data_IF_886370377749
#
_entry.id   IF_886370377749
#
_cell.length_a   1.000
_cell.length_b   1.000
_cell.length_c   1.000
_cell.angle_alpha   90.00
_cell.angle_beta   90.00
_cell.angle_gamma   90.00
#
_symmetry.space_group_name_H-M   'P 1'
#
loop_
_entity.id
_entity.type
_entity.pdbx_description
1 polymer ?
#
# COMPACT_ATOMS: atom_id res chain seq x y z
N UNK A 1 30.25 7.72 16.23
CA UNK A 1 30.13 7.75 15.01
C UNK A 1 30.13 6.35 14.80
N UNK A 2 29.98 5.28 14.04
CA UNK A 2 30.26 4.10 13.57
C UNK A 2 29.24 4.43 11.87
N UNK A 3 30.07 4.64 11.05
CA UNK A 3 29.75 4.86 9.79
C UNK A 3 29.36 4.05 8.64
N UNK A 4 29.23 3.09 9.22
CA UNK A 4 28.99 1.63 9.09
C UNK A 4 28.00 0.80 9.44
N UNK A 5 26.93 0.81 8.61
CA UNK A 5 25.48 0.80 9.08
C UNK A 5 25.18 -0.69 8.72
N UNK A 6 25.87 -1.64 8.05
CA UNK A 6 26.15 -3.00 7.65
C UNK A 6 26.64 -3.65 8.68
N UNK A 7 27.55 -3.18 9.20
CA UNK A 7 28.07 -3.99 10.39
C UNK A 7 27.34 -3.67 11.94
N UNK A 8 26.23 -2.59 11.88
CA UNK A 8 25.67 -1.95 13.44
C UNK A 8 24.51 -3.51 13.23
N UNK A 9 23.89 -3.41 12.04
CA UNK A 9 22.73 -4.36 11.26
C UNK A 9 23.20 -5.76 12.29
N UNK A 10 24.76 -6.52 11.59
CA UNK A 10 25.57 -7.53 11.39
C UNK A 10 24.86 -7.98 13.35
N UNK A 11 25.96 -6.89 13.72
CA UNK A 11 26.29 -7.02 15.34
C UNK A 11 24.82 -7.30 16.53
N UNK A 12 24.19 -6.31 15.55
CA UNK A 12 22.30 -5.99 16.04
C UNK A 12 21.84 -8.01 16.03
N UNK A 13 22.23 -8.26 14.60
CA UNK A 13 20.90 -9.81 14.35
C UNK A 13 21.64 -11.04 15.23
N UNK A 14 23.17 -11.12 15.56
CA UNK A 14 24.24 -11.71 16.57
C UNK A 14 23.34 -11.31 17.74
N UNK A 15 23.36 -10.41 18.20
CA UNK A 15 22.94 -10.07 19.65
C UNK A 15 21.91 -10.37 19.67
N UNK A 16 20.59 -10.51 18.80
CA UNK A 16 19.49 -11.25 18.90
C UNK A 16 19.14 -12.12 17.90
N UNK A 17 20.24 -12.87 17.40
CA UNK A 17 19.83 -14.39 16.82
C UNK A 17 18.36 -15.08 17.56
N UNK A 18 18.41 -15.60 18.87
CA UNK A 18 17.76 -15.90 19.55
C UNK A 18 16.40 -15.45 19.63
N UNK A 19 16.26 -14.23 19.51
CA UNK A 19 15.34 -13.19 19.46
C UNK A 19 14.20 -13.33 18.43
N UNK A 20 12.52 -13.61 18.76
CA UNK A 20 11.52 -13.70 17.68
C UNK A 20 11.54 -12.49 16.54
N UNK A 21 11.23 -12.64 15.48
CA UNK A 21 11.12 -11.60 14.69
C UNK A 21 9.88 -10.54 14.46
N UNK A 22 9.89 -9.71 14.66
CA UNK A 22 9.30 -8.22 14.89
C UNK A 22 7.96 -8.80 14.22
N UNK A 23 8.43 -9.05 12.37
CA UNK A 23 7.61 -9.17 11.59
C UNK A 23 8.02 -10.25 10.37
N UNK A 24 7.05 -11.26 10.25
CA UNK A 24 8.08 -12.03 8.99
C UNK A 24 6.61 -11.94 7.73
N UNK A 25 7.44 -11.89 7.13
CA UNK A 25 7.35 -11.29 5.38
C UNK A 25 7.63 -12.68 4.47
N UNK A 26 6.23 -13.29 3.81
CA UNK A 26 6.33 -14.34 3.00
C UNK A 26 5.99 -13.70 1.43
N UNK A 27 7.25 -14.54 0.41
CA UNK A 27 7.07 -13.69 -0.91
C UNK A 27 6.74 -15.00 -1.92
N UNK A 28 5.51 -15.14 -2.19
CA UNK A 28 5.53 -15.90 -3.45
C UNK A 28 5.62 -15.63 -4.52
N UNK A 29 5.40 -16.07 -5.78
CA UNK A 29 5.27 -15.80 -6.89
C UNK A 29 4.09 -14.90 -7.32
N UNK A 30 3.00 -14.66 -6.94
CA UNK A 30 1.90 -14.11 -7.34
C UNK A 30 1.29 -12.89 -6.23
N UNK A 31 1.61 -13.65 -4.80
CA UNK A 31 1.20 -12.57 -4.03
C UNK A 31 2.44 -12.36 -2.73
N UNK A 32 2.32 -11.47 -1.63
CA UNK A 32 2.85 -11.81 -0.36
C UNK A 32 2.04 -11.69 0.59
N UNK A 33 2.48 -11.93 1.80
CA UNK A 33 2.21 -11.92 2.88
C UNK A 33 2.69 -11.18 4.06
N UNK A 34 2.16 -10.87 4.78
CA UNK A 34 2.73 -10.31 6.27
C UNK A 34 2.02 -11.21 7.29
N UNK A 35 2.81 -11.42 8.30
CA UNK A 35 2.96 -12.19 9.25
C UNK A 35 1.43 -13.75 9.32
N UNK A 36 1.88 -13.96 8.08
CA UNK A 36 0.86 -15.29 7.45
C UNK A 36 -0.25 -14.93 7.70
N UNK A 37 -1.20 -14.03 7.72
CA UNK A 37 -1.96 -12.99 7.25
C UNK A 37 -2.58 -13.13 6.01
N UNK A 38 -2.95 -12.08 5.45
CA UNK A 38 -3.98 -11.56 4.28
C UNK A 38 -2.89 -11.68 3.00
N UNK A 39 -3.63 -12.46 1.90
CA UNK A 39 -2.91 -12.14 0.50
C UNK A 39 -2.53 -10.81 -0.07
N UNK A 40 -1.56 -10.52 -0.43
CA UNK A 40 -0.99 -9.20 -0.83
C UNK A 40 -0.74 -9.06 -2.18
N UNK A 41 -1.33 -8.34 -3.55
CA UNK A 41 -0.93 -8.37 -4.89
C UNK A 41 0.67 -7.76 -4.65
N UNK A 42 1.83 -7.64 -5.60
CA UNK A 42 2.20 -6.89 -5.80
C UNK A 42 2.23 -5.56 -6.72
N UNK A 43 0.56 -5.09 -7.25
CA UNK A 43 0.17 -4.37 -7.46
C UNK A 43 0.03 -3.14 -6.64
N UNK A 44 -0.78 -4.07 -5.30
CA UNK A 44 -1.73 -3.68 -4.15
C UNK A 44 -1.19 -2.18 -3.62
N UNK A 45 -1.08 -1.18 -3.43
CA UNK A 45 -0.84 -0.03 -2.27
C UNK A 45 0.38 -0.17 -1.07
N UNK A 46 -0.27 -1.62 -0.95
CA UNK A 46 0.45 -2.59 0.65
C UNK A 46 1.50 -2.94 -0.18
N UNK A 47 2.06 -2.88 -1.32
CA UNK A 47 3.70 -2.85 -1.57
C UNK A 47 4.54 -2.02 -1.68
N UNK A 48 4.08 -0.82 -1.08
CA UNK A 48 4.83 0.38 -0.50
C UNK A 48 5.91 -0.37 0.63
N UNK A 49 5.22 -1.29 1.39
CA UNK A 49 5.57 -1.82 2.45
C UNK A 49 7.15 -2.75 2.29
N UNK A 50 6.90 -3.17 1.16
CA UNK A 50 8.34 -3.63 0.16
C UNK A 50 9.32 -3.24 -0.02
N UNK A 51 8.73 -1.94 -0.53
CA UNK A 51 10.05 -0.56 -0.78
C UNK A 51 10.23 0.02 0.18
N UNK A 52 10.06 0.01 1.48
CA UNK A 52 10.48 0.45 2.79
C UNK A 52 11.41 -0.74 3.39
N UNK A 53 11.29 -1.83 3.30
CA UNK A 53 11.90 -3.12 3.62
C UNK A 53 13.29 -3.18 2.76
N UNK A 54 13.26 -2.47 1.46
CA UNK A 54 14.60 -2.53 0.78
C UNK A 54 15.20 -1.13 0.88
N UNK A 55 14.47 -0.53 1.27
CA UNK A 55 15.10 0.78 2.07
C UNK A 55 15.79 0.74 2.84
N UNK A 56 15.26 -0.32 4.00
CA UNK A 56 15.76 -0.57 5.39
C UNK A 56 14.91 0.33 6.26
N UNK A 57 14.12 0.74 6.32
CA UNK A 57 13.33 2.11 6.70
C UNK A 57 11.83 1.38 7.37
N UNK A 58 11.72 2.07 8.51
CA UNK A 58 10.32 1.52 9.52
C UNK A 58 9.18 2.39 8.41
N UNK A 59 8.17 1.44 7.49
CA UNK A 59 6.94 2.44 7.21
C UNK A 59 5.95 2.56 7.86
N UNK A 60 5.87 4.23 7.77
CA UNK A 60 4.98 5.24 8.38
C UNK A 60 3.21 5.15 8.76
N UNK A 61 3.18 4.37 8.01
CA UNK A 61 2.01 4.08 7.41
C UNK A 61 1.37 2.74 7.94
N UNK A 62 1.98 2.15 8.65
CA UNK A 62 1.99 1.14 9.34
C UNK A 62 2.36 1.25 10.45
N UNK A 63 2.78 2.31 11.52
CA UNK A 63 2.97 2.73 12.90
C UNK A 63 1.77 1.99 13.80
N UNK A 64 0.71 2.82 13.01
CA UNK A 64 -0.21 2.61 14.27
C UNK A 64 -0.79 0.97 14.32
N UNK A 65 -0.42 -0.13 13.55
CA UNK A 65 -0.69 -0.94 13.37
C UNK A 65 0.07 -1.81 14.51
N UNK A 66 1.86 -1.62 13.69
CA UNK A 66 2.84 -2.11 14.86
C UNK A 66 2.47 -1.86 15.96
N UNK A 67 2.28 -1.00 16.52
CA UNK A 67 1.72 -0.20 17.73
C UNK A 67 1.03 -1.03 18.54
N UNK A 68 -0.71 -1.08 17.96
CA UNK A 68 -1.84 -2.00 18.67
C UNK A 68 -1.19 -3.15 18.52
N UNK A 69 -0.55 -4.03 17.43
CA UNK A 69 -0.11 -4.92 17.86
C UNK A 69 0.95 -5.47 18.93
N UNK A 70 1.40 -4.79 19.51
CA UNK A 70 2.28 -4.55 20.22
C UNK A 70 3.49 -5.64 20.23
N UNK A 71 4.18 -5.09 18.92
CA UNK A 71 5.09 -5.89 18.31
C UNK A 71 6.59 -5.67 18.64
N UNK A 72 7.87 -6.71 19.16
CA UNK A 72 8.82 -6.35 19.92
C UNK A 72 9.67 -5.15 18.98
N UNK A 73 10.18 -4.25 19.52
CA UNK A 73 11.08 -3.11 18.93
C UNK A 73 12.64 -4.16 19.22
N UNK A 74 13.77 -3.64 19.17
CA UNK A 74 15.05 -4.03 19.61
C UNK A 74 15.85 -3.18 18.88
N UNK A 75 16.59 -1.81 20.36
CA UNK A 75 17.26 -1.04 20.09
C UNK A 75 16.47 -0.31 19.28
N UNK A 76 14.86 0.48 19.46
CA UNK A 76 14.24 1.21 18.30
C UNK A 76 14.77 0.49 16.84
N UNK A 77 15.16 -0.28 16.21
CA UNK A 77 14.66 -1.34 15.29
C UNK A 77 13.52 -1.99 15.00
N UNK A 78 13.17 -2.62 13.69
CA UNK A 78 12.22 -3.49 13.84
C UNK A 78 13.28 -5.07 13.06
N UNK A 79 13.26 -5.91 13.48
CA UNK A 79 13.58 -7.31 12.88
C UNK A 79 12.79 -7.83 12.03
N UNK A 80 12.61 -7.82 10.17
CA UNK A 80 11.86 -8.52 10.27
C UNK A 80 12.78 -9.97 9.10
N UNK A 81 11.91 -10.78 9.07
CA UNK A 81 12.05 -12.17 8.51
C UNK A 81 11.69 -12.01 7.62
N UNK A 82 12.10 -11.97 6.30
CA UNK A 82 11.84 -12.64 4.77
C UNK A 82 12.07 -14.07 4.31
N UNK A 83 10.97 -14.57 4.02
CA UNK A 83 11.07 -16.22 3.96
C UNK A 83 10.82 -16.00 2.28
N UNK A 84 11.53 -15.94 1.32
CA UNK A 84 11.35 -16.60 0.06
C UNK A 84 10.75 -17.93 -0.08
N UNK A 85 9.62 -17.93 -1.08
CA UNK A 85 8.78 -19.11 -1.09
C UNK A 85 8.75 -19.16 -2.61
N UNK A 86 9.90 -18.29 -3.35
CA UNK A 86 9.81 -18.34 -5.22
C UNK A 86 10.62 -19.60 -5.44
N UNK A 87 10.34 -20.33 -6.29
CA UNK A 87 11.66 -21.60 -6.41
C UNK A 87 12.72 -20.56 -6.57
N UNK A 88 14.02 -21.30 -6.49
CA UNK A 88 15.44 -20.73 -6.86
C UNK A 88 15.45 -21.14 -8.70
N UNK A 89 15.61 -19.94 -9.17
CA UNK A 89 16.11 -20.03 -11.13
C UNK A 89 16.66 -21.51 -11.00
N UNK A 90 16.37 -22.74 -11.54
CA UNK A 90 16.76 -23.64 -11.93
C UNK A 90 18.36 -23.48 -12.79
N UNK A 91 19.51 -23.68 -11.89
CA UNK A 91 21.01 -23.31 -12.70
C UNK A 91 21.21 -24.61 -13.32
N UNK A 92 21.10 -24.34 -14.60
CA UNK A 92 21.58 -25.51 -15.64
C UNK A 92 22.43 -24.88 -15.70
N UNK A 93 23.33 -25.91 -14.92
CA UNK A 93 24.56 -26.36 -15.15
C UNK A 93 24.88 -27.69 -16.13
N UNK A 94 26.11 -27.06 -17.11
CA UNK A 94 26.52 -27.35 -18.22
C UNK A 94 27.09 -28.93 -18.26
N UNK A 95 26.52 -30.11 -17.43
CA UNK A 95 26.38 -31.28 -17.01
C UNK A 95 25.58 -31.49 -16.42
N UNK A 96 24.77 -32.66 -17.22
CA UNK A 96 23.42 -33.56 -16.71
C UNK A 96 23.37 -34.13 -15.32
N UNK A 97 23.91 -33.51 -14.48
CA UNK A 97 23.63 -34.42 -12.87
C UNK A 97 23.12 -33.50 -11.97
N UNK A 98 21.57 -34.42 -11.72
CA UNK A 98 21.16 -33.27 -10.83
C UNK A 98 20.97 -33.66 -9.47
N UNK A 99 22.00 -32.30 -9.09
CA UNK A 99 22.46 -31.96 -7.81
C UNK A 99 21.05 -30.70 -7.23
N UNK A 100 20.12 -31.53 -6.68
CA UNK A 100 19.21 -31.34 -6.10
C UNK A 100 19.93 -30.90 -4.35
N UNK A 101 20.19 -29.88 -4.74
CA UNK A 101 20.22 -29.14 -2.68
C UNK A 101 18.97 -28.99 -2.39
N UNK A 102 18.19 -29.63 -2.61
CA UNK A 102 16.29 -28.81 -1.72
C UNK A 102 17.50 -28.93 0.02
N UNK A 103 17.77 -27.60 0.03
CA UNK A 103 17.38 -27.43 1.33
C UNK A 103 15.55 -27.26 1.62
N UNK A 104 15.01 -28.19 2.65
CA UNK A 104 13.79 -28.70 2.98
C UNK A 104 13.00 -27.41 3.51
N UNK A 105 13.58 -25.93 2.70
CA UNK A 105 12.67 -24.98 3.36
C UNK A 105 12.87 -23.76 2.66
N UNK A 106 12.08 -22.38 3.08
CA UNK A 106 11.96 -21.03 2.42
C UNK A 106 13.34 -20.96 2.58
N UNK A 107 13.78 -19.85 1.57
CA UNK A 107 15.25 -19.17 1.60
C UNK A 107 14.82 -17.91 2.79
N UNK A 108 15.13 -18.16 4.36
CA UNK A 108 14.86 -16.98 4.41
C UNK A 108 16.07 -16.22 5.32
N UNK A 109 15.83 -14.79 5.36
CA UNK A 109 16.99 -13.75 5.71
C UNK A 109 16.13 -12.62 6.62
N UNK A 110 16.81 -12.47 7.42
CA UNK A 110 16.62 -11.58 8.59
C UNK A 110 16.84 -10.33 8.29
N UNK A 111 16.48 -9.03 8.50
CA UNK A 111 16.52 -7.80 8.09
C UNK A 111 16.29 -6.66 9.12
N UNK A 112 16.86 -5.92 9.65
CA UNK A 112 17.12 -4.87 10.30
C UNK A 112 16.28 -3.57 9.80
N UNK A 113 14.76 -3.01 9.98
CA UNK A 113 14.39 -1.68 9.76
C UNK A 113 15.04 -0.82 10.77
N UNK A 114 15.44 0.42 10.29
CA UNK A 114 15.71 1.75 10.96
C UNK A 114 14.63 2.63 11.05
N UNK A 115 14.78 3.12 11.89
CA UNK A 115 13.97 4.70 12.17
C UNK A 115 14.56 6.12 11.34
N UNK A 116 13.76 6.27 10.58
CA UNK A 116 13.77 7.51 9.66
C UNK A 116 12.80 8.92 9.99
N UNK A 117 13.69 9.94 10.24
CA UNK A 117 12.85 11.27 10.54
C UNK A 117 11.21 10.96 10.43
N UNK A 118 11.01 10.59 9.51
CA UNK A 118 9.54 10.77 9.45
C UNK A 118 8.68 9.70 10.21
N UNK A 119 9.45 8.79 10.34
CA UNK A 119 8.32 7.61 11.36
C UNK A 119 8.98 7.95 12.53
N UNK A 120 9.71 8.76 12.89
CA UNK A 120 10.28 9.23 14.31
C UNK A 120 9.22 10.52 14.55
N UNK A 121 9.11 11.60 13.69
CA UNK A 121 7.71 12.43 14.21
C UNK A 121 6.23 11.98 13.98
N UNK A 122 6.10 10.83 13.55
CA UNK A 122 4.83 9.93 13.19
C UNK A 122 4.88 9.05 14.56
N UNK A 123 6.05 8.93 15.27
CA UNK A 123 5.40 7.80 16.41
C UNK A 123 5.50 9.39 17.74
N UNK A 124 6.20 10.04 17.65
CA UNK A 124 5.77 10.86 18.69
C UNK A 124 4.47 11.96 18.59
N UNK A 125 3.80 11.93 17.35
CA UNK A 125 2.48 12.22 17.05
C UNK A 125 1.64 10.95 17.81
N UNK A 126 1.75 9.79 17.76
CA UNK A 126 1.17 8.69 17.81
C UNK A 126 1.08 8.62 19.98
N UNK A 127 2.42 8.80 20.04
CA UNK A 127 2.43 8.75 22.03
C UNK A 127 1.62 9.87 22.10
N UNK A 128 1.39 11.04 21.38
CA UNK A 128 0.90 12.25 21.68
C UNK A 128 -0.93 11.70 22.12
N UNK A 129 -1.38 11.23 20.82
CA UNK A 129 -2.37 10.44 20.70
C UNK A 129 -2.97 9.67 22.03
N UNK A 130 -2.29 9.06 22.06
CA UNK A 130 -2.05 7.96 23.60
C UNK A 130 -2.13 8.80 24.70
N UNK A 131 -1.44 9.61 25.32
CA UNK A 131 -1.19 10.59 26.21
C UNK A 131 -2.45 11.24 26.46
N UNK A 132 -3.41 11.31 25.22
CA UNK A 132 -4.54 12.13 25.47
C UNK A 132 -4.26 13.61 25.51
N UNK A 133 -2.51 14.04 25.74
CA UNK A 133 -2.45 15.78 25.80
C UNK A 133 -2.43 16.18 24.26
N UNK A 134 -2.73 17.70 24.51
CA UNK A 134 -2.59 18.53 23.70
C UNK A 134 -1.12 19.38 23.80
N UNK A 135 -0.52 18.19 23.27
CA UNK A 135 1.38 19.51 23.16
C UNK A 135 1.15 20.48 22.10
N UNK A 136 1.63 21.35 22.79
CA UNK A 136 1.84 22.27 21.75
C UNK A 136 3.09 21.87 20.18
N UNK A 137 3.20 22.75 19.29
CA UNK A 137 4.15 22.45 18.45
C UNK A 137 5.33 22.67 19.08
N UNK A 138 5.85 23.70 20.16
CA UNK A 138 6.77 23.98 20.70
C UNK A 138 6.96 22.41 21.76
N UNK A 139 6.13 21.92 22.46
CA UNK A 139 6.35 21.29 23.53
C UNK A 139 6.92 19.80 22.18
N UNK A 140 6.19 19.65 21.81
CA UNK A 140 6.71 18.47 20.12
C UNK A 140 8.08 18.42 19.63
N UNK A 141 8.54 20.13 19.60
CA UNK A 141 9.81 20.17 19.21
C UNK A 141 11.15 19.62 20.14
N UNK A 142 10.60 20.31 21.19
CA UNK A 142 11.10 19.71 22.71
C UNK A 142 11.48 18.13 22.64
N UNK A 143 10.64 17.78 22.71
CA UNK A 143 10.30 16.07 23.02
C UNK A 143 11.77 15.65 21.70
N UNK A 144 11.20 15.97 20.34
CA UNK A 144 12.03 15.45 19.54
C UNK A 144 13.21 15.72 19.75
N UNK A 145 14.09 16.95 20.10
CA UNK A 145 15.33 17.41 19.76
C UNK A 145 15.78 16.70 21.15
N UNK A 146 14.97 16.34 22.50
CA UNK A 146 15.22 15.51 23.29
C UNK A 146 15.64 13.91 23.54
N UNK A 147 14.97 13.13 22.45
CA UNK A 147 14.86 11.98 22.03
C UNK A 147 15.81 12.16 21.41
N UNK A 148 16.45 12.57 20.21
CA UNK A 148 17.54 12.97 19.40
C UNK A 148 18.87 12.79 19.99
N UNK A 149 18.41 13.74 21.16
CA UNK A 149 20.00 13.88 22.03
C UNK A 149 20.49 12.54 22.47
N UNK A 150 19.34 12.29 23.49
CA UNK A 150 19.86 10.84 23.84
C UNK A 150 19.68 9.65 23.03
N UNK A 151 19.40 9.50 22.18
CA UNK A 151 19.51 8.54 21.13
C UNK A 151 20.75 7.99 19.83
N UNK A 152 21.41 10.24 20.18
CA UNK A 152 22.33 10.20 19.31
C UNK A 152 23.78 9.58 19.55
N UNK A 153 24.11 8.98 18.38
CA UNK A 153 25.92 8.37 18.70
C UNK A 153 26.38 9.14 19.10
N UNK A 154 27.62 9.29 20.16
CA UNK A 154 28.89 10.61 20.02
C UNK A 154 28.92 10.92 18.58
N UNK A 155 29.11 12.59 18.44
CA UNK A 155 29.13 13.33 17.47
C UNK A 155 30.67 13.60 17.43
N UNK A 156 31.40 13.32 16.40
CA UNK A 156 32.88 14.00 15.95
C UNK A 156 32.64 15.75 15.18
N UNK A 157 32.91 16.27 16.05
CA UNK A 157 32.94 17.96 16.09
C UNK A 157 34.21 18.52 15.39
N UNK A 158 35.11 17.90 15.26
CA UNK A 158 36.72 17.80 14.90
C UNK A 158 36.77 18.11 13.52
N UNK A 159 37.02 19.49 12.78
CA UNK A 159 37.15 19.12 11.15
C UNK A 159 38.01 18.55 10.58
N UNK A 160 38.42 17.14 10.72
CA UNK A 160 39.02 16.58 9.83
C UNK A 160 38.64 16.35 8.62
N UNK A 161 39.38 16.60 7.33
CA UNK A 161 38.96 16.55 5.80
C UNK A 161 39.02 14.69 5.48
N UNK A 162 40.09 14.40 6.19
CA UNK A 162 40.24 13.04 6.06
C UNK A 162 39.30 11.66 6.82
N UNK A 163 38.66 12.43 7.80
CA UNK A 163 37.56 11.52 8.40
C UNK A 163 36.36 11.63 7.78
N UNK A 164 36.22 13.45 7.36
CA UNK A 164 34.83 13.26 6.42
C UNK A 164 34.97 12.55 5.02
N UNK A 165 36.37 12.21 4.53
CA UNK A 165 36.53 11.19 3.38
C UNK A 165 36.12 9.51 3.69
N UNK A 166 36.90 9.36 4.50
CA UNK A 166 36.30 8.00 5.44
C UNK A 166 35.13 8.21 5.48
N UNK A 167 34.47 8.75 6.62
CA UNK A 167 33.04 8.63 6.80
C UNK A 167 32.19 8.36 5.70
N UNK A 168 32.52 9.68 4.45
CA UNK A 168 31.37 9.43 3.53
C UNK A 168 31.91 7.79 2.52
N UNK A 169 32.90 7.82 2.67
CA UNK A 169 33.19 6.68 1.66
C UNK A 169 32.42 5.32 2.13
N UNK A 170 32.82 5.25 4.11
CA UNK A 170 32.03 4.38 4.21
C UNK A 170 30.42 4.06 4.14
N UNK A 171 29.90 5.76 4.46
CA UNK A 171 29.06 5.42 4.19
C UNK A 171 27.92 5.03 2.89
N UNK A 172 28.25 5.81 1.79
CA UNK A 172 28.39 5.08 0.47
C UNK A 172 28.52 3.15 -0.02
N UNK A 173 29.18 2.60 1.09
CA UNK A 173 29.67 1.08 0.50
C UNK A 173 28.41 0.73 1.66
N UNK A 174 28.13 1.57 2.79
CA UNK A 174 27.47 0.44 4.00
C UNK A 174 25.70 0.81 3.83
N UNK A 175 25.50 1.93 3.51
CA UNK A 175 23.89 2.32 3.03
C UNK A 175 23.40 1.47 1.42
N UNK A 176 22.48 0.45 2.10
CA UNK A 176 22.43 0.08 0.32
C UNK A 176 21.79 0.79 -0.85
N UNK A 177 22.21 1.09 -2.04
CA UNK A 177 21.31 1.80 -2.38
C UNK A 177 20.06 1.44 -2.91
N UNK A 178 19.37 2.30 -2.55
CA UNK A 178 17.85 2.12 -2.60
C UNK A 178 17.32 1.94 -4.10
N UNK A 179 17.23 0.52 -3.89
CA UNK A 179 16.84 -0.24 -5.56
C UNK A 179 15.64 0.90 -6.24
N UNK A 180 15.79 0.68 -7.51
CA UNK A 180 14.64 1.25 -8.19
C UNK A 180 13.18 0.62 -7.67
N UNK A 181 12.34 1.52 -7.53
CA UNK A 181 10.88 1.04 -7.00
C UNK A 181 10.33 -0.03 -7.67
N UNK A 182 9.19 -0.89 -6.83
CA UNK A 182 8.78 -2.09 -7.74
C UNK A 182 8.45 -1.46 -9.19
N UNK A 183 7.34 -0.41 -8.87
CA UNK A 183 6.71 0.32 -9.92
C UNK A 183 7.39 0.66 -11.45
N UNK A 184 7.73 0.04 -12.25
CA UNK A 184 8.29 0.55 -13.39
C UNK A 184 7.43 2.30 -13.68
N UNK A 185 9.00 2.67 -13.86
CA UNK A 185 8.58 4.31 -14.31
C UNK A 185 7.90 4.60 -15.75
N UNK A 186 6.74 5.16 -15.34
CA UNK A 186 5.65 5.40 -16.34
C UNK A 186 5.87 5.87 -17.85
N UNK A 187 7.19 6.32 -17.81
CA UNK A 187 7.58 6.70 -19.48
C UNK A 187 7.47 5.77 -20.25
N UNK A 188 7.47 4.20 -20.31
CA UNK A 188 7.11 3.05 -21.21
C UNK A 188 5.89 2.67 -20.93
N UNK A 189 5.03 2.86 -20.06
CA UNK A 189 4.03 2.40 -19.83
C UNK A 189 2.85 3.16 -20.52
N UNK A 190 2.83 4.60 -20.94
CA UNK A 190 2.18 5.48 -21.59
C UNK A 190 2.34 4.80 -23.12
N UNK A 191 2.85 4.41 -24.09
CA UNK A 191 3.21 3.98 -25.38
C UNK A 191 2.42 3.00 -25.06
N UNK A 192 2.25 1.82 -24.40
CA UNK A 192 1.70 0.69 -24.50
C UNK A 192 0.52 0.98 -23.76
N UNK A 193 0.21 1.59 -22.80
CA UNK A 193 -1.33 1.96 -21.99
C UNK A 193 -2.41 2.97 -22.77
N UNK A 194 -1.45 3.60 -24.37
CA UNK A 194 -2.03 3.59 -25.43
C UNK A 194 -2.59 2.91 -26.55
N UNK A 195 -1.86 2.00 -26.33
CA UNK A 195 -2.37 1.01 -27.41
C UNK A 195 -3.20 -0.39 -26.67
N UNK A 196 -3.21 -0.60 -25.14
CA UNK A 196 -3.70 -1.24 -24.48
C UNK A 196 -5.43 -0.55 -24.58
N UNK A 197 -5.65 0.39 -24.07
CA UNK A 197 -6.87 1.17 -23.97
C UNK A 197 -7.34 0.74 -25.84
N UNK A 198 -6.78 0.92 -26.72
CA UNK A 198 -6.83 1.34 -28.22
C UNK A 198 -8.09 -0.63 -28.49
N UNK A 199 -7.11 -1.54 -27.56
CA UNK A 199 -7.17 -2.43 -27.71
C UNK A 199 -8.08 -3.32 -27.37
N UNK A 200 -8.70 -2.45 -25.48
CA UNK A 200 -9.56 -2.50 -25.24
C UNK A 200 -10.83 -2.04 -25.07
N UNK A 201 -10.56 -0.62 -25.83
CA UNK A 201 -11.79 -0.05 -26.58
C UNK A 201 -12.68 -0.99 -27.70
N UNK A 202 -11.60 -1.41 -28.12
CA UNK A 202 -12.05 -2.94 -29.19
C UNK A 202 -12.67 -4.05 -29.05
N UNK A 203 -12.23 -4.26 -27.73
CA UNK A 203 -12.66 -5.63 -27.05
C UNK A 203 -13.97 -5.27 -26.24
N UNK A 204 -14.09 -4.39 -25.53
CA UNK A 204 -15.57 -3.24 -25.27
C UNK A 204 -16.34 -3.01 -26.20
N UNK A 205 -16.14 -2.79 -27.69
CA UNK A 205 -17.14 -2.59 -28.71
C UNK A 205 -17.65 -3.74 -29.68
N UNK A 206 -16.90 -4.88 -29.29
CA UNK A 206 -17.04 -6.25 -29.82
C UNK A 206 -18.02 -7.01 -28.81
N UNK A 207 -17.73 -6.56 -27.12
CA UNK A 207 -18.65 -7.31 -26.49
C UNK A 207 -20.22 -6.84 -26.23
N UNK A 208 -20.19 -5.47 -27.25
CA UNK A 208 -21.63 -4.26 -26.43
C UNK A 208 -22.65 -5.73 -26.92
N UNK A 209 -22.84 -6.65 -27.70
CA UNK A 209 -23.83 -7.33 -28.63
C UNK A 209 -23.52 -8.84 -27.64
N UNK A 210 -23.02 -9.20 -26.40
CA UNK A 210 -22.59 -10.54 -26.30
C UNK A 210 -23.49 -10.45 -24.75
N UNK A 211 -24.41 -11.04 -24.91
CA UNK A 211 -25.35 -11.33 -23.47
C UNK A 211 -24.75 -12.01 -22.75
N UNK A 212 -23.76 -11.82 -21.61
CA UNK A 212 -23.34 -12.18 -20.45
C UNK A 212 -23.86 -13.50 -20.12
N UNK A 213 -22.75 -14.70 -20.37
CA UNK A 213 -23.46 -16.22 -20.79
C UNK A 213 -24.00 -16.53 -19.21
N UNK A 214 -24.18 -15.92 -17.96
CA UNK A 214 -25.21 -15.65 -16.95
C UNK A 214 -26.31 -14.48 -16.17
N UNK A 215 -26.79 -13.98 -17.45
CA UNK A 215 -27.10 -13.13 -17.83
C UNK A 215 -28.59 -13.38 -18.23
N UNK A 216 -29.59 -13.48 -18.33
CA UNK A 216 -30.70 -13.61 -19.13
C UNK A 216 -31.07 -12.22 -19.27
N UNK A 217 -30.61 -12.01 -20.34
CA UNK A 217 -31.63 -10.44 -20.72
C UNK A 217 -32.95 -10.50 -20.77
N UNK A 218 -33.55 -10.07 -19.40
CA UNK A 218 -34.78 -9.76 -19.33
C UNK A 218 -34.93 -7.95 -20.29
N UNK A 219 -35.84 -7.84 -21.00
CA UNK A 219 -36.06 -6.88 -21.67
C UNK A 219 -36.84 -6.13 -20.03
N UNK A 220 -36.57 -5.13 -19.79
CA UNK A 220 -37.19 -4.23 -18.82
C UNK A 220 -37.85 -3.49 -19.55
N UNK A 221 -39.15 -3.91 -19.14
CA UNK A 221 -40.60 -2.83 -19.39
C UNK A 221 -40.87 -1.64 -18.63
N UNK A 222 -39.74 -1.18 -18.10
CA UNK A 222 -39.70 0.08 -17.21
C UNK A 222 -40.40 1.70 -17.96
N UNK A 223 -40.80 1.40 -19.25
CA UNK A 223 -41.41 2.55 -19.83
C UNK A 223 -42.89 2.38 -19.99
N UNK A 224 -43.38 1.26 -19.71
CA UNK A 224 -45.03 1.11 -19.42
C UNK A 224 -45.46 1.63 -18.53
N UNK A 225 -44.84 1.33 -17.40
CA UNK A 225 -45.65 2.39 -16.60
C UNK A 225 -45.46 4.13 -16.71
N UNK A 226 -44.62 4.84 -17.31
CA UNK A 226 -45.02 6.30 -17.63
C UNK A 226 -45.90 6.38 -19.09
N UNK A 227 -46.07 5.20 -19.72
CA UNK A 227 -46.96 5.16 -20.74
C UNK A 227 -48.63 4.79 -19.88
N UNK A 228 -48.65 4.23 -19.00
CA UNK A 228 -49.84 4.28 -18.33
C UNK A 228 -50.21 4.88 -17.61
N UNK A 229 -49.04 6.08 -16.96
CA UNK A 229 -49.49 7.27 -16.21
C UNK A 229 -50.06 8.54 -16.91
N UNK A 230 -48.89 8.68 -18.17
CA UNK A 230 -49.59 9.21 -18.99
C UNK A 230 -50.87 9.45 -19.83
N UNK A 231 -51.28 8.05 -20.14
CA UNK A 231 -53.33 8.16 -20.66
C UNK A 231 -53.69 7.94 -19.53
N UNK A 232 -53.27 7.81 -18.16
CA UNK A 232 -53.88 7.81 -17.04
C UNK A 232 -54.52 9.71 -17.05
N UNK A 233 -53.48 10.34 -17.26
CA UNK A 233 -53.34 11.69 -16.86
C UNK A 233 -54.22 12.56 -17.84
N UNK A 234 -54.27 11.63 -19.40
CA UNK A 234 -54.72 12.54 -20.33
C UNK A 234 -56.60 11.78 -20.27
N UNK A 235 -56.58 10.84 -19.85
CA UNK A 235 -58.51 10.32 -19.50
C UNK A 235 -59.12 11.25 -18.15
N UNK A 236 -57.91 11.41 -17.13
CA UNK A 236 -58.24 12.35 -16.41
C UNK A 236 -58.64 13.96 -16.21
N UNK A 237 -57.96 14.38 -17.79
CA UNK A 237 -57.85 15.66 -18.38
C UNK A 237 -59.14 15.58 -19.07
N UNK A 238 -59.50 14.85 -19.63
CA UNK A 238 -60.79 14.36 -20.84
C UNK A 238 -62.06 14.70 -19.71
N UNK A 239 -62.05 13.92 -18.64
CA UNK A 239 -63.32 14.24 -17.96
C UNK A 239 -63.26 15.28 -16.76
N UNK A 240 -61.99 15.94 -16.83
CA UNK A 240 -62.50 17.28 -15.97
C UNK A 240 -63.18 18.56 -16.92
N UNK A 241 -62.23 18.34 -18.45
CA UNK A 241 -62.78 19.45 -19.67
C UNK A 241 -63.95 19.32 -20.01
N UNK A 242 -64.62 18.19 -19.84
CA UNK A 242 -65.96 17.56 -20.20
C UNK A 242 -66.59 17.58 -18.59
N UNK A 243 -66.07 17.40 -17.72
CA UNK A 243 -67.35 17.83 -16.18
C UNK A 243 -67.75 18.96 -16.53
N UNK A 244 -67.18 20.15 -16.94
CA UNK A 244 -67.38 21.91 -17.00
C UNK A 244 -68.07 22.24 -18.19
N UNK A 245 -69.07 21.67 -18.72
CA UNK A 245 -69.56 22.27 -20.03
C UNK A 245 -71.69 21.84 -19.64
N UNK A 246 -71.67 22.26 -18.55
CA UNK A 246 -73.20 21.96 -18.05
C UNK A 246 -73.69 23.53 -18.05
N UNK A 247 -73.75 23.81 -19.45
CA UNK A 247 -74.56 25.46 -20.01
C UNK A 247 -75.79 25.54 -18.81
N UNK A 248 -75.66 26.84 -18.28
CA UNK A 248 -76.64 27.67 -17.43
C UNK A 248 -78.11 27.87 -18.74
N UNK A 249 -78.77 27.60 -18.12
CA UNK A 249 -80.25 28.04 -18.62
C UNK A 249 -80.72 29.04 -18.40
N UNK A 250 -80.79 30.41 -19.51
CA UNK A 250 -81.08 31.83 -19.38
C UNK A 250 -83.25 31.48 -18.30
N UNK A 251 -82.82 32.53 -17.85
CA UNK A 251 -84.26 32.41 -17.13
C UNK A 251 -85.08 33.67 -18.66
N UNK A 252 -86.12 33.76 -18.85
CA UNK A 252 -86.74 34.70 -19.31
C UNK A 252 -88.84 34.07 -19.67
N UNK A 253 -88.80 34.43 -18.40
CA UNK A 253 -90.11 35.39 -18.59
C UNK A 253 -90.91 35.15 -19.50
N UNK A 254 -92.31 34.47 -19.03
CA UNK A 254 -93.79 34.99 -19.26
C UNK A 254 -94.30 34.41 -18.28
#
# INVERSE_FOLDING_TARGET
>A
MTYNTTRENKDLLQRHHDAPASLSVQLHHDHWTLNSGSKFLYTSPAAAFLDDIRAYRIPVDLLQLIDSANVPFYEGCLVVELQDFREPPATKDKKGEDVNVKSDGPISSRVVLRQNSESACADLRLLNDKLNTNWTDQEALEAEARILLATAPPLCLKPDPNLGRMANTMQRISTPRTPPPLRPQKRKLEATEADERAAARKVKILQYMDPQRNRASKPRYGNLGLISFVLALITLIQYTVLGDCRFPQDQARA
#
